data_IF_143131813003
#
_entry.id   IF_143131813003
#
_cell.length_a   1.000
_cell.length_b   1.000
_cell.length_c   1.000
_cell.angle_alpha   90.00
_cell.angle_beta   90.00
_cell.angle_gamma   90.00
#
_symmetry.space_group_name_H-M   'P 1'
#
loop_
_entity.id
_entity.type
_entity.pdbx_description
1 polymer ?
#
# COMPACT_ATOMS: atom_id res chain seq x y z
N UNK A 1 18.62 11.93 -8.77
CA UNK A 1 18.07 13.14 -8.33
C UNK A 1 16.79 13.23 -8.01
N UNK A 2 16.37 13.62 -7.14
CA UNK A 2 14.55 13.39 -6.74
C UNK A 2 14.09 15.08 -7.06
N UNK A 3 12.92 14.93 -7.33
CA UNK A 3 11.99 16.33 -7.55
C UNK A 3 11.23 16.30 -7.23
N UNK A 4 10.95 16.82 -5.89
CA UNK A 4 9.55 17.23 -4.95
C UNK A 4 9.03 18.77 -6.21
N UNK A 5 7.48 18.53 -6.79
CA UNK A 5 6.64 19.51 -7.25
C UNK A 5 5.31 19.72 -6.38
N UNK A 6 5.51 20.50 -5.92
CA UNK A 6 3.82 20.96 -5.40
C UNK A 6 3.09 22.04 -5.93
N UNK A 7 1.93 22.05 -6.22
CA UNK A 7 1.21 23.01 -6.33
C UNK A 7 0.28 23.74 -4.77
N UNK A 8 0.75 24.96 -4.92
CA UNK A 8 0.36 25.54 -3.66
C UNK A 8 -1.30 26.04 -4.15
N UNK A 9 -1.78 25.92 -3.68
CA UNK A 9 -3.66 25.85 -3.57
C UNK A 9 -3.84 27.22 -4.03
N UNK A 10 -3.23 28.69 -4.34
CA UNK A 10 -3.63 29.62 -3.87
C UNK A 10 -3.76 30.70 -5.06
N UNK A 11 -3.63 29.73 -6.38
CA UNK A 11 -3.94 30.55 -7.76
C UNK A 11 -4.78 29.44 -8.31
N UNK A 12 -5.71 30.31 -9.50
CA UNK A 12 -6.46 29.94 -10.39
C UNK A 12 -5.94 28.83 -11.65
N UNK A 13 -7.18 28.38 -11.95
CA UNK A 13 -6.52 27.71 -13.27
C UNK A 13 -5.49 28.62 -14.22
N UNK A 14 -4.52 28.43 -14.09
CA UNK A 14 -3.31 28.95 -15.29
C UNK A 14 -1.94 28.70 -15.09
N UNK A 15 -1.72 28.22 -16.59
CA UNK A 15 -0.69 27.69 -16.92
C UNK A 15 -0.02 26.17 -16.87
N UNK A 16 -0.07 25.23 -17.91
CA UNK A 16 0.51 24.16 -17.65
C UNK A 16 2.52 24.63 -17.55
N UNK A 17 2.64 24.23 -16.24
CA UNK A 17 4.36 23.94 -15.93
C UNK A 17 5.04 23.63 -16.97
N UNK A 18 6.19 24.25 -17.13
CA UNK A 18 7.33 24.03 -17.98
C UNK A 18 8.13 22.92 -18.12
N UNK A 19 7.59 22.05 -19.07
CA UNK A 19 8.79 20.77 -19.07
C UNK A 19 10.02 20.91 -18.72
N UNK A 20 10.56 20.09 -17.39
CA UNK A 20 11.62 20.58 -17.03
C UNK A 20 12.37 19.06 -17.84
N UNK A 21 13.56 19.31 -18.54
CA UNK A 21 14.20 18.43 -19.06
C UNK A 21 15.39 18.19 -18.13
N UNK A 22 15.09 16.92 -17.56
CA UNK A 22 15.72 16.17 -16.26
C UNK A 22 15.90 14.71 -16.72
N UNK A 23 17.41 14.72 -17.22
CA UNK A 23 17.51 13.52 -18.29
C UNK A 23 18.07 12.20 -16.83
N UNK A 24 18.66 12.83 -15.72
CA UNK A 24 19.45 12.10 -14.74
C UNK A 24 17.63 11.92 -13.42
N UNK A 25 16.83 12.67 -13.54
CA UNK A 25 15.70 12.82 -12.61
C UNK A 25 15.48 10.84 -12.79
N UNK A 26 15.32 10.63 -11.26
CA UNK A 26 14.72 9.24 -10.94
C UNK A 26 13.86 8.88 -10.26
N UNK A 27 13.41 10.40 -9.53
CA UNK A 27 12.30 10.35 -8.50
C UNK A 27 11.99 11.65 -8.78
N UNK A 28 10.16 11.47 -8.67
CA UNK A 28 9.42 12.60 -9.12
C UNK A 28 7.96 12.19 -7.84
N UNK A 29 7.85 13.16 -7.33
CA UNK A 29 6.28 13.59 -6.27
C UNK A 29 5.94 14.67 -7.19
N UNK A 30 4.27 14.43 -7.68
CA UNK A 30 3.05 15.46 -7.53
C UNK A 30 2.54 15.43 -7.32
N UNK A 31 2.05 16.70 -6.92
CA UNK A 31 0.75 17.06 -5.75
C UNK A 31 -0.91 16.69 -6.75
N UNK A 32 -1.38 17.23 -6.29
CA UNK A 32 -2.68 16.95 -7.00
C UNK A 32 -2.92 18.23 -8.07
N UNK A 33 -3.97 18.41 -9.01
CA UNK A 33 -4.54 19.76 -10.12
C UNK A 33 -3.17 19.83 -10.85
N UNK A 34 -2.12 19.17 -10.96
CA UNK A 34 -1.06 19.62 -12.39
C UNK A 34 -1.44 18.82 -13.33
N UNK A 35 -1.25 19.48 -14.64
CA UNK A 35 -1.38 19.03 -15.41
C UNK A 35 0.61 19.52 -16.45
N UNK A 36 0.78 17.77 -16.19
CA UNK A 36 2.10 18.01 -16.90
C UNK A 36 2.36 17.16 -18.08
N UNK A 37 3.24 17.46 -19.12
CA UNK A 37 4.05 16.64 -20.08
C UNK A 37 4.93 15.86 -19.99
N UNK A 38 5.15 14.52 -19.42
CA UNK A 38 6.02 13.88 -19.18
C UNK A 38 6.98 13.60 -19.88
N UNK A 39 8.27 14.08 -20.25
CA UNK A 39 9.07 12.72 -21.41
C UNK A 39 10.52 12.19 -20.53
N UNK A 40 9.89 11.66 -19.35
CA UNK A 40 11.06 11.06 -18.13
C UNK A 40 10.63 9.71 -18.45
N UNK A 41 11.05 8.99 -19.69
CA UNK A 41 11.17 7.37 -19.43
C UNK A 41 12.34 6.73 -18.78
N UNK A 42 13.38 7.60 -18.07
CA UNK A 42 14.17 7.47 -17.03
C UNK A 42 13.46 6.87 -15.25
N UNK A 43 12.41 7.72 -15.61
CA UNK A 43 11.78 7.59 -14.05
C UNK A 43 11.40 6.28 -13.61
N UNK A 44 11.87 5.68 -12.19
CA UNK A 44 11.95 4.44 -11.43
C UNK A 44 11.27 5.02 -10.32
N UNK A 45 10.82 6.34 -9.64
CA UNK A 45 9.84 6.54 -8.81
C UNK A 45 9.21 7.69 -9.08
N UNK A 46 7.56 7.27 -8.46
CA UNK A 46 6.87 7.91 -9.15
C UNK A 46 5.66 8.15 -7.60
N UNK A 47 5.66 9.36 -7.33
CA UNK A 47 4.21 9.69 -5.97
C UNK A 47 3.43 10.95 -6.88
N UNK A 48 1.94 10.28 -6.98
CA UNK A 48 0.91 10.81 -7.53
C UNK A 48 -0.07 11.27 -6.56
N UNK A 49 -0.55 12.46 -6.39
CA UNK A 49 -1.66 13.33 -5.54
C UNK A 49 -2.63 12.83 -6.56
N UNK A 50 -2.76 12.42 -7.53
CA UNK A 50 -4.23 11.81 -8.00
C UNK A 50 -3.59 10.77 -9.52
N UNK A 51 -4.38 9.81 -9.73
CA UNK A 51 -3.96 9.01 -10.89
C UNK A 51 -4.67 9.49 -11.62
N UNK A 52 -3.66 9.15 -12.87
CA UNK A 52 -3.74 9.34 -14.10
C UNK A 52 -3.31 8.61 -14.87
N UNK A 53 -3.36 7.95 -15.82
CA UNK A 53 -3.66 6.95 -16.61
C UNK A 53 -2.41 7.25 -17.91
N UNK A 54 -2.26 8.70 -18.15
CA UNK A 54 -1.53 9.12 -19.12
C UNK A 54 -0.50 9.46 -18.37
N UNK A 55 0.37 9.60 -16.95
CA UNK A 55 1.52 9.93 -16.59
C UNK A 55 1.88 8.18 -16.56
N UNK A 56 0.98 7.14 -16.24
CA UNK A 56 1.51 6.00 -16.31
C UNK A 56 2.18 5.58 -17.35
N UNK A 57 1.50 5.36 -18.61
CA UNK A 57 1.91 5.57 -20.12
C UNK A 57 2.90 5.96 -20.63
N UNK A 58 3.68 7.00 -20.15
CA UNK A 58 4.83 7.53 -20.04
C UNK A 58 5.92 7.26 -19.32
N UNK A 59 5.79 6.68 -18.26
CA UNK A 59 6.73 5.92 -17.16
C UNK A 59 6.62 4.41 -17.68
N UNK A 60 7.35 3.83 -18.57
CA UNK A 60 7.89 2.27 -18.82
C UNK A 60 8.42 1.65 -17.81
N UNK A 61 9.33 2.68 -17.42
CA UNK A 61 10.71 1.84 -16.48
C UNK A 61 10.38 2.35 -14.91
N UNK A 62 8.86 2.22 -14.75
CA UNK A 62 8.77 2.97 -13.10
C UNK A 62 9.38 1.40 -11.95
N UNK A 63 9.66 1.31 -11.12
CA UNK A 63 9.90 0.69 -10.13
C UNK A 63 9.26 0.32 -8.68
N UNK A 64 8.93 1.75 -8.80
CA UNK A 64 8.11 1.86 -7.28
C UNK A 64 7.23 3.18 -8.05
N UNK A 65 5.75 2.71 -7.14
CA UNK A 65 4.13 3.81 -7.78
C UNK A 65 3.56 4.04 -6.41
N UNK A 66 3.46 5.18 -5.87
CA UNK A 66 2.95 5.78 -4.68
C UNK A 66 1.64 6.09 -5.25
N UNK A 67 0.39 6.06 -4.98
CA UNK A 67 -0.66 6.69 -4.62
C UNK A 67 -1.07 7.32 -3.64
N UNK A 68 -1.36 8.64 -3.63
CA UNK A 68 -2.04 9.60 -2.89
C UNK A 68 -3.20 9.65 -2.39
N UNK A 69 -4.34 9.48 -1.34
CA UNK A 69 -5.84 9.73 -1.22
C UNK A 69 -5.83 10.98 -2.22
N UNK A 70 -7.10 10.85 -3.04
CA UNK A 70 -7.45 11.96 -3.93
C UNK A 70 -8.84 11.82 -3.85
N UNK A 71 -9.69 12.73 -3.16
CA UNK A 71 -10.67 13.16 -3.00
C UNK A 71 -12.22 12.41 -3.87
N UNK A 72 -11.24 12.92 -5.58
CA UNK A 72 -11.87 12.52 -6.45
C UNK A 72 -10.99 11.72 -7.83
N UNK A 73 -10.57 10.76 -7.72
CA UNK A 73 -9.98 10.58 -8.78
C UNK A 73 -11.11 9.92 -10.08
N UNK A 74 -10.50 10.58 -10.90
CA UNK A 74 -11.81 10.47 -12.27
C UNK A 74 -11.57 9.09 -12.78
N UNK A 75 -12.15 8.39 -12.30
CA UNK A 75 -12.14 6.79 -12.64
C UNK A 75 -12.78 6.11 -14.07
N UNK A 76 -12.66 7.07 -14.74
CA UNK A 76 -13.39 6.64 -16.79
C UNK A 76 -13.04 5.15 -16.71
N UNK A 77 -13.69 4.16 -17.45
CA UNK A 77 -12.93 3.01 -17.84
C UNK A 77 -11.82 3.47 -18.98
N UNK A 78 -10.74 3.33 -18.78
CA UNK A 78 -9.81 3.21 -19.59
C UNK A 78 -9.16 2.22 -20.17
N UNK A 79 -8.26 1.71 -21.23
CA UNK A 79 -7.76 0.66 -21.27
C UNK A 79 -6.72 0.00 -20.85
N UNK A 80 -6.37 -1.42 -20.40
CA UNK A 80 -5.36 -1.79 -19.67
C UNK A 80 -3.83 -0.96 -19.54
N UNK A 81 -3.09 -0.32 -18.28
CA UNK A 81 -1.77 0.01 -18.45
C UNK A 81 -1.01 -1.32 -17.65
N UNK A 82 0.04 -1.85 -19.03
CA UNK A 82 1.25 -2.31 -17.86
C UNK A 82 2.16 -1.17 -17.45
N UNK A 83 2.67 -1.83 -16.36
CA UNK A 83 3.91 -1.57 -15.88
C UNK A 83 4.50 -2.58 -15.93
N UNK A 84 5.56 -2.71 -16.57
CA UNK A 84 6.40 -4.14 -16.94
C UNK A 84 7.91 -4.43 -15.58
N UNK A 85 8.10 -3.33 -14.96
CA UNK A 85 8.78 -3.36 -14.18
C UNK A 85 8.33 -2.69 -12.90
N UNK A 86 7.12 -2.91 -12.10
CA UNK A 86 6.94 -2.15 -11.30
C UNK A 86 6.94 -3.27 -10.26
N UNK A 87 7.59 -3.03 -8.81
CA UNK A 87 7.86 -4.09 -8.19
C UNK A 87 7.12 -3.86 -6.72
N UNK A 88 6.86 -2.16 -6.46
CA UNK A 88 6.37 -1.83 -5.22
C UNK A 88 5.13 -0.98 -5.47
N UNK A 89 4.02 -1.16 -5.34
CA UNK A 89 2.78 0.09 -4.91
C UNK A 89 2.11 0.25 -3.92
N UNK A 90 2.09 0.98 -3.64
CA UNK A 90 1.92 1.85 -2.50
C UNK A 90 0.23 2.61 -3.22
N UNK A 91 -1.09 1.84 -2.64
CA UNK A 91 -2.17 2.62 -3.06
C UNK A 91 -3.32 2.83 -1.89
N UNK A 92 -4.51 3.85 -2.06
CA UNK A 92 -5.50 4.26 -0.85
C UNK A 92 -6.57 3.46 -1.43
N UNK A 93 -7.82 3.00 -0.46
CA UNK A 93 -8.55 2.55 -0.65
C UNK A 93 -9.52 2.93 -1.98
N UNK A 94 -9.82 4.30 -1.90
CA UNK A 94 -10.28 4.42 -3.15
C UNK A 94 -9.77 3.93 -4.79
N UNK A 95 -8.69 3.40 -4.88
CA UNK A 95 -8.12 2.82 -5.80
C UNK A 95 -8.64 1.53 -5.95
N UNK A 96 -8.96 0.88 -5.11
CA UNK A 96 -9.51 -0.62 -5.49
C UNK A 96 -10.62 -0.61 -6.73
N UNK A 97 -11.45 0.41 -6.94
CA UNK A 97 -12.25 -0.10 -8.05
C UNK A 97 -11.44 -0.22 -9.27
N UNK A 98 -10.65 0.43 -9.21
CA UNK A 98 -9.73 0.59 -10.70
C UNK A 98 -8.62 -0.19 -10.76
N UNK A 99 -7.94 -1.20 -9.65
CA UNK A 99 -7.12 -1.83 -9.48
C UNK A 99 -6.75 -2.52 -10.99
N UNK A 100 -8.45 -3.50 -11.90
CA UNK A 100 -8.41 -4.74 -12.56
C UNK A 100 -7.82 -4.04 -14.16
N UNK A 101 -7.80 -2.48 -13.80
CA UNK A 101 -6.84 -1.75 -15.14
C UNK A 101 -5.74 -2.13 -15.25
N UNK A 102 -4.80 -2.19 -14.53
CA UNK A 102 -3.26 -2.48 -13.88
C UNK A 102 -2.93 -3.85 -14.30
N UNK A 103 -1.78 -3.59 -15.14
CA UNK A 103 -1.17 -5.52 -15.21
C UNK A 103 0.43 -5.16 -14.76
N UNK A 104 0.74 -5.99 -13.71
CA UNK A 104 2.28 -5.39 -13.09
C UNK A 104 2.56 -6.67 -12.62
N UNK A 105 3.50 -7.42 -13.85
CA UNK A 105 3.98 -8.79 -13.98
C UNK A 105 5.11 -9.06 -13.20
N UNK A 106 6.08 -7.90 -12.78
CA UNK A 106 6.97 -7.70 -11.60
C UNK A 106 6.10 -6.81 -10.18
N UNK A 107 5.00 -7.28 -9.64
CA UNK A 107 4.69 -6.64 -8.16
C UNK A 107 4.97 -7.61 -7.20
N UNK A 108 5.82 -7.51 -6.20
CA UNK A 108 6.43 -8.09 -5.55
C UNK A 108 6.15 -7.64 -3.99
N UNK A 109 5.89 -6.08 -3.79
CA UNK A 109 5.55 -5.66 -2.59
C UNK A 109 4.15 -4.57 -3.09
N UNK A 110 3.12 -5.04 -1.88
CA UNK A 110 2.12 -4.37 -1.83
C UNK A 110 1.63 -3.60 -0.86
N UNK A 111 1.73 -2.17 -0.44
CA UNK A 111 1.33 -1.22 0.41
C UNK A 111 -0.42 -0.91 0.13
N UNK A 112 -1.17 -1.10 1.11
CA UNK A 112 -2.65 -0.76 1.02
C UNK A 112 -2.46 0.21 2.39
N UNK A 113 -2.37 1.93 2.15
CA UNK A 113 -2.55 2.82 2.64
C UNK A 113 -3.92 3.63 3.23
N UNK A 114 -4.49 4.02 4.50
CA UNK A 114 -5.48 4.63 4.71
C UNK A 114 -6.70 4.62 4.59
N UNK A 115 -6.69 3.19 4.77
CA UNK A 115 -8.03 2.69 5.03
C UNK A 115 -8.61 2.66 6.63
N UNK A 116 -9.75 3.72 6.19
CA UNK A 116 -10.73 3.61 7.42
C UNK A 116 -10.52 2.03 8.08
N UNK A 117 -11.88 1.65 7.12
CA UNK A 117 -11.93 -0.09 7.32
C UNK A 117 -11.99 -0.59 6.14
N UNK A 118 -11.25 -1.87 6.63
CA UNK A 118 -11.10 -2.73 5.03
C UNK A 118 -12.17 -3.28 5.26
N UNK A 119 -13.21 -3.09 3.53
CA UNK A 119 -14.43 -4.02 3.07
C UNK A 119 -13.57 -4.65 1.74
N UNK A 120 -14.40 -5.90 1.56
CA UNK A 120 -14.41 -6.74 0.68
C UNK A 120 -13.90 -6.74 -0.95
N UNK A 121 -13.70 -5.25 -1.09
CA UNK A 121 -13.06 -4.87 -2.35
C UNK A 121 -11.79 -4.72 -2.43
N UNK A 122 -11.58 -4.59 -0.71
CA UNK A 122 -9.57 -4.34 -0.57
C UNK A 122 -9.47 -5.66 -1.01
N UNK A 123 -9.83 -6.86 -0.45
CA UNK A 123 -9.58 -8.43 -0.96
C UNK A 123 -9.44 -8.64 -2.07
N UNK A 124 -10.94 -8.03 -2.99
CA UNK A 124 -10.81 -8.42 -4.47
C UNK A 124 -9.58 -7.68 -5.06
N UNK A 125 -9.30 -7.11 -4.85
CA UNK A 125 -8.17 -5.60 -5.43
C UNK A 125 -6.85 -6.89 -4.90
N UNK A 126 -6.77 -6.89 -3.99
CA UNK A 126 -5.70 -7.24 -3.84
C UNK A 126 -5.38 -8.84 -4.44
N UNK A 127 -7.17 -9.54 -4.45
CA UNK A 127 -6.37 -10.79 -5.39
C UNK A 127 -6.07 -10.50 -6.86
N UNK A 128 -6.90 -9.42 -7.18
CA UNK A 128 -6.37 -8.90 -8.75
C UNK A 128 -4.76 -8.66 -9.11
N UNK A 129 -4.28 -7.61 -8.26
CA UNK A 129 -2.73 -7.45 -7.88
C UNK A 129 -1.70 -8.78 -8.19
N UNK A 130 -2.31 -9.62 -7.45
CA UNK A 130 -1.52 -11.45 -7.11
C UNK A 130 -1.97 -11.74 -8.93
N UNK A 131 -3.30 -11.93 -8.87
CA UNK A 131 -3.38 -12.71 -10.49
C UNK A 131 -2.88 -12.00 -11.67
N UNK A 132 -2.42 -10.95 -11.67
CA UNK A 132 -1.79 -9.58 -12.26
C UNK A 132 -0.19 -9.66 -12.85
N UNK A 133 0.12 -10.56 -11.46
CA UNK A 133 1.80 -10.84 -10.79
C UNK A 133 2.59 -11.60 -11.59
N UNK A 134 3.55 -12.15 -12.35
CA UNK A 134 3.98 -13.35 -12.59
C UNK A 134 4.94 -13.57 -11.20
N UNK A 135 5.44 -12.71 -10.13
CA UNK A 135 6.02 -13.24 -8.91
C UNK A 135 5.48 -13.27 -8.17
N UNK A 136 6.18 -14.10 -6.75
CA UNK A 136 5.22 -14.20 -5.81
C UNK A 136 5.30 -12.74 -5.07
N UNK A 137 3.96 -12.43 -4.58
CA UNK A 137 4.07 -11.39 -3.39
C UNK A 137 4.79 -11.58 -2.08
N UNK A 138 5.89 -10.96 -1.80
CA UNK A 138 6.69 -11.23 -0.64
C UNK A 138 6.59 -10.24 0.67
N UNK A 139 6.25 -9.24 -0.06
CA UNK A 139 5.79 -8.23 1.04
C UNK A 139 4.24 -7.65 1.35
N UNK A 140 3.55 -7.79 2.28
CA UNK A 140 2.12 -7.10 1.61
C UNK A 140 1.89 -6.00 3.23
N UNK A 141 1.54 -4.65 2.92
CA UNK A 141 1.66 -3.77 4.05
C UNK A 141 -0.03 -3.71 3.55
N UNK A 142 -0.55 -3.18 5.24
CA UNK A 142 -2.04 -3.28 5.54
C UNK A 142 -1.99 -2.03 6.60
N UNK A 143 -2.53 -0.74 6.04
CA UNK A 143 -2.96 0.53 7.23
C UNK A 143 -4.48 -0.17 7.39
N UNK A 144 -4.94 0.29 8.97
CA UNK A 144 -5.92 -0.29 9.37
C UNK A 144 -6.35 0.84 10.65
N UNK A 145 -7.29 1.53 10.53
CA UNK A 145 -7.83 2.63 11.18
C UNK A 145 -8.66 1.87 12.14
N UNK A 146 -9.22 1.08 11.61
CA UNK A 146 -10.66 0.17 12.90
C UNK A 146 -10.81 -0.93 12.24
N UNK A 147 -10.85 -2.06 13.36
CA UNK A 147 -9.92 -3.32 13.14
C UNK A 147 -11.67 -4.20 12.07
N UNK A 148 -11.54 -4.59 10.96
CA UNK A 148 -12.58 -5.68 10.84
C UNK A 148 -11.80 -7.08 10.32
N UNK A 149 -11.48 -7.80 11.52
CA UNK A 149 -10.90 -9.11 11.21
C UNK A 149 -11.82 -10.23 10.45
N UNK A 150 -12.77 -9.74 9.96
CA UNK A 150 -12.97 -11.27 8.95
C UNK A 150 -12.94 -10.29 7.47
N UNK A 151 -12.87 -9.42 7.33
CA UNK A 151 -12.51 -8.35 5.93
C UNK A 151 -10.88 -8.99 5.63
N UNK A 152 -9.95 -8.48 6.98
CA UNK A 152 -8.71 -8.70 7.18
C UNK A 152 -8.13 -10.36 6.85
N UNK A 153 -8.82 -11.23 7.28
CA UNK A 153 -8.61 -12.56 6.94
C UNK A 153 -8.94 -12.89 5.18
N UNK A 154 -9.92 -12.30 4.85
CA UNK A 154 -10.06 -12.49 3.63
C UNK A 154 -9.06 -11.73 2.41
N UNK A 155 -8.30 -10.34 2.70
CA UNK A 155 -7.15 -9.89 2.34
C UNK A 155 -6.11 -10.48 2.74
N UNK A 156 -5.97 -11.03 4.02
CA UNK A 156 -4.60 -12.30 4.27
C UNK A 156 -4.38 -13.46 3.54
N UNK A 157 -5.70 -13.93 3.21
CA UNK A 157 -6.27 -14.66 2.47
C UNK A 157 -5.83 -14.82 0.51
N UNK A 158 -5.90 -13.03 0.20
CA UNK A 158 -5.49 -13.14 -1.19
C UNK A 158 -4.38 -13.12 -1.29
N UNK A 159 -3.32 -12.77 -0.25
CA UNK A 159 -2.01 -12.99 -0.50
C UNK A 159 -1.78 -14.20 -0.08
N UNK A 160 -1.79 -15.18 -0.55
CA UNK A 160 -1.46 -16.39 -0.05
C UNK A 160 0.64 -16.89 0.74
N UNK A 161 1.26 -16.19 0.33
CA UNK A 161 2.50 -16.63 0.48
C UNK A 161 3.36 -15.05 0.47
N UNK A 162 3.25 -14.07 1.46
CA UNK A 162 4.31 -13.47 1.51
C UNK A 162 5.10 -13.59 3.06
N UNK A 163 6.37 -13.40 2.43
CA UNK A 163 6.93 -13.60 3.60
C UNK A 163 7.30 -12.59 4.78
N UNK A 164 6.99 -11.36 4.46
CA UNK A 164 6.75 -10.24 5.57
C UNK A 164 5.07 -9.67 4.98
N UNK A 165 4.88 -9.15 6.75
CA UNK A 165 3.73 -8.61 6.65
C UNK A 165 3.83 -7.47 7.88
N UNK A 166 3.88 -6.17 7.09
CA UNK A 166 3.60 -4.91 7.83
C UNK A 166 2.08 -4.29 8.34
N UNK A 167 1.56 -4.55 9.36
CA UNK A 167 0.46 -4.07 10.17
C UNK A 167 0.27 -2.82 10.62
N UNK A 168 0.27 -1.47 10.03
CA UNK A 168 0.04 -0.19 10.15
C UNK A 168 -1.47 -0.29 11.46
N UNK A 169 -1.62 0.27 12.86
CA UNK A 169 -2.87 0.08 13.02
C UNK A 169 -3.42 1.24 13.66
N UNK A 170 -3.99 2.25 13.54
CA UNK A 170 -5.32 3.45 14.03
C UNK A 170 -4.78 3.09 16.02
N UNK A 171 -5.02 4.18 16.37
CA UNK A 171 -4.60 4.64 17.52
C UNK A 171 -5.88 4.03 18.59
N UNK A 172 -6.95 3.88 17.80
CA UNK A 172 -8.28 3.63 18.15
C UNK A 172 -8.39 1.52 18.43
N UNK A 173 -7.07 0.94 17.33
CA UNK A 173 -7.42 -0.47 17.21
C UNK A 173 -6.98 -1.37 18.12
N UNK A 174 -7.85 -2.00 18.10
CA UNK A 174 -7.83 -3.01 19.44
C UNK A 174 -7.02 -4.31 18.35
N UNK A 175 -5.71 -4.70 18.58
CA UNK A 175 -5.17 -5.60 17.74
C UNK A 175 -5.47 -6.83 17.96
N UNK A 176 -6.22 -6.92 19.72
CA UNK A 176 -6.56 -8.87 19.44
C UNK A 176 -7.09 -9.66 18.03
N UNK A 177 -7.83 -8.93 17.71
CA UNK A 177 -9.10 -9.69 17.10
C UNK A 177 -8.46 -9.81 15.50
N UNK A 178 -7.39 -8.72 14.89
CA UNK A 178 -6.50 -8.70 13.94
C UNK A 178 -5.43 -10.00 14.13
N UNK A 179 -4.89 -10.10 15.22
CA UNK A 179 -3.57 -11.17 15.46
C UNK A 179 -4.49 -12.07 15.71
N UNK A 180 -5.66 -12.34 16.54
CA UNK A 180 -6.78 -14.18 15.96
C UNK A 180 -6.35 -14.21 14.80
N UNK A 181 -6.88 -13.28 13.99
CA UNK A 181 -6.74 -13.98 12.75
C UNK A 181 -5.41 -14.67 12.09
N UNK A 182 -4.08 -14.28 12.38
CA UNK A 182 -2.90 -14.53 12.04
C UNK A 182 -2.28 -15.77 12.73
N UNK A 183 -3.26 -15.85 14.03
CA UNK A 183 -2.61 -17.36 15.21
C UNK A 183 -3.43 -18.38 14.06
N UNK A 184 -4.25 -18.45 13.33
CA UNK A 184 -4.77 -19.61 12.96
C UNK A 184 -3.68 -20.67 12.09
N UNK A 185 -4.47 -21.76 12.33
CA UNK A 185 -3.47 -22.99 11.39
C UNK A 185 -3.29 -22.37 10.18
N UNK A 186 -2.42 -22.67 9.08
CA UNK A 186 -2.22 -22.18 8.07
C UNK A 186 -2.35 -20.92 7.49
N UNK A 187 -2.36 -19.90 8.36
CA UNK A 187 -2.25 -18.29 8.08
C UNK A 187 -1.38 -17.90 7.90
N UNK A 188 -1.06 -17.32 6.60
CA UNK A 188 0.29 -16.96 5.88
C UNK A 188 1.62 -18.07 6.54
N UNK A 189 1.74 -19.03 5.33
CA UNK A 189 2.48 -20.25 5.77
C UNK A 189 3.92 -20.16 5.41
N UNK A 190 4.17 -19.15 4.69
CA UNK A 190 5.48 -18.50 4.45
C UNK A 190 5.39 -17.25 5.35
N UNK A 191 5.39 -16.94 6.19
CA UNK A 191 5.33 -15.17 6.35
C UNK A 191 6.48 -15.57 7.59
N UNK A 192 7.62 -15.08 8.02
CA UNK A 192 8.66 -15.52 8.65
C UNK A 192 8.79 -14.05 9.38
N UNK A 193 8.75 -12.86 8.86
CA UNK A 193 8.37 -11.08 9.68
C UNK A 193 7.05 -10.51 9.53
N UNK A 194 7.12 -10.25 10.66
CA UNK A 194 5.92 -9.88 10.71
C UNK A 194 6.43 -8.42 12.02
N UNK A 195 5.61 -7.38 11.61
CA UNK A 195 6.09 -6.05 11.80
C UNK A 195 4.50 -5.67 12.25
N UNK A 196 4.41 -4.76 13.30
CA UNK A 196 2.91 -4.42 13.84
C UNK A 196 3.05 -3.00 14.48
N UNK A 197 3.22 -1.66 13.50
CA UNK A 197 3.46 -0.34 14.03
C UNK A 197 2.09 0.35 14.20
N UNK A 198 2.18 1.62 15.15
CA UNK A 198 0.95 2.38 15.36
C UNK A 198 -0.54 1.87 15.89
N UNK A 199 -1.00 2.21 16.86
CA UNK A 199 -1.71 2.07 17.90
C UNK A 199 -1.43 1.94 19.83
N UNK A 200 -2.28 1.62 20.02
CA UNK A 200 -1.74 1.47 21.54
C UNK A 200 -2.77 -0.01 21.64
N UNK A 201 -0.87 -0.60 22.63
CA UNK A 201 -1.60 -2.13 22.93
C UNK A 201 -2.18 -1.73 24.02
N UNK A 202 -3.38 -2.91 24.34
CA UNK A 202 -4.43 -2.87 25.46
C UNK A 202 -4.11 -4.25 26.31
N UNK A 203 -4.06 -4.29 27.25
CA UNK A 203 -3.90 -5.98 28.42
C UNK A 203 -4.54 -6.87 27.35
N UNK A 204 -5.60 -7.06 26.86
CA UNK A 204 -6.13 -8.12 25.90
C UNK A 204 -5.13 -8.45 24.59
N UNK A 205 -4.44 -7.39 24.11
CA UNK A 205 -3.71 -7.20 22.73
C UNK A 205 -2.13 -8.12 23.16
N UNK A 206 -1.70 -8.39 24.38
CA UNK A 206 -0.09 -9.34 24.68
C UNK A 206 -0.73 -10.53 24.62
N UNK A 207 -1.96 -11.51 25.33
CA UNK A 207 -2.70 -12.63 25.29
C UNK A 207 -2.42 -13.09 23.48
N UNK A 208 -3.33 -12.13 23.16
CA UNK A 208 -3.17 -12.71 21.81
C UNK A 208 -1.76 -12.67 21.23
N UNK A 209 -0.92 -12.00 21.10
CA UNK A 209 0.46 -11.69 20.72
C UNK A 209 1.47 -13.06 20.92
N UNK A 210 1.19 -13.23 22.44
CA UNK A 210 1.70 -14.27 23.05
C UNK A 210 1.37 -16.00 22.20
N UNK A 211 -0.20 -16.04 22.42
CA UNK A 211 -0.49 -16.76 21.36
C UNK A 211 -0.26 -17.01 19.88
N UNK A 212 -0.45 -16.25 19.33
CA UNK A 212 0.40 -15.93 17.97
C UNK A 212 1.38 -16.33 17.87
N UNK A 213 2.34 -15.97 18.58
CA UNK A 213 3.80 -16.27 18.78
C UNK A 213 4.07 -17.52 19.01
N UNK A 214 3.59 -18.47 20.18
CA UNK A 214 3.32 -19.72 20.27
C UNK A 214 2.73 -20.34 18.85
N UNK A 215 1.91 -20.19 18.60
CA UNK A 215 1.21 -20.76 17.04
C UNK A 215 1.98 -20.51 16.10
N UNK A 216 3.11 -19.70 15.99
CA UNK A 216 3.94 -19.26 14.56
C UNK A 216 5.73 -19.55 15.19
N UNK A 217 6.12 -20.59 16.46
CA UNK A 217 7.45 -20.44 16.93
C UNK A 217 7.73 -21.05 16.03
N UNK A 218 7.66 -22.03 14.67
CA UNK A 218 8.47 -22.96 13.73
C UNK A 218 8.54 -21.93 12.72
N UNK A 219 7.86 -21.11 12.45
CA UNK A 219 8.16 -20.01 10.79
C UNK A 219 8.45 -18.72 11.58
N UNK A 220 8.07 -17.95 12.32
CA UNK A 220 8.66 -16.55 12.61
C UNK A 220 9.29 -16.55 12.61
N UNK A 221 10.44 -15.49 12.34
CA UNK A 221 11.89 -14.94 12.85
C UNK A 221 12.31 -13.97 13.31
N UNK A 222 11.37 -12.92 12.70
CA UNK A 222 11.60 -11.56 12.82
C UNK A 222 9.96 -10.90 13.57
N UNK A 223 10.05 -10.24 14.57
CA UNK A 223 9.07 -10.15 15.10
C UNK A 223 9.38 -8.02 15.24
N UNK A 224 8.60 -7.44 15.14
CA UNK A 224 8.67 -5.98 15.72
C UNK A 224 7.30 -5.78 16.27
N UNK A 225 7.47 -4.78 17.35
CA UNK A 225 5.85 -4.08 17.67
C UNK A 225 6.41 -2.30 18.37
N UNK A 226 6.17 -1.91 17.26
CA UNK A 226 6.06 -0.50 17.52
C UNK A 226 4.57 0.21 17.96
N UNK A 227 4.94 0.58 19.58
CA UNK A 227 3.52 1.41 19.86
C UNK A 227 4.34 2.84 20.34
N UNK A 228 2.70 3.03 20.25
CA UNK A 228 2.63 4.82 21.01
C UNK A 228 2.35 4.28 22.15
N UNK A 229 3.37 4.81 23.17
CA UNK A 229 3.18 5.00 24.48
C UNK A 229 1.96 5.71 24.79
N UNK A 230 1.16 5.30 25.69
CA UNK A 230 0.32 5.65 26.51
C UNK A 230 0.76 6.57 27.53
N UNK A 231 1.49 7.88 27.13
CA UNK A 231 1.36 8.68 28.63
C UNK A 231 0.32 9.17 29.63
N UNK A 232 0.14 7.86 30.60
CA UNK A 232 -0.92 8.28 31.82
C UNK A 232 -0.19 9.17 32.38
N UNK A 233 -0.99 10.20 32.55
CA UNK A 233 -0.86 11.42 33.18
C UNK A 233 -1.43 11.02 34.83
N UNK A 234 -0.49 10.39 35.52
CA UNK A 234 -1.06 10.39 37.21
C UNK A 234 -1.50 11.51 37.44
#
# INVERSE_FOLDING_TARGET
MSLSVHRRSDAGAGDPTPILDAPLLREVIIGAGLNYVFPWPQLTSLTLGRYDPAILKLCPNLVTLQLLPSGNADLSDQAPIVLPSLELLTFPSDFCSIVHQLRLPRLAHIYLRETTVLTAEHATALRQLVASSSVAISRLAVFIKYPAPQTFKCCVAAVPAPTALDLHCGNATKLAPLIAVLARPGALPALHTLDIAGGRVFNDDYGAIADMLGARAGGLRVFALLVQQAYTAF
#
